data_IF_750314219802
#
_entry.id   IF_750314219802
#
_cell.length_a   1.000
_cell.length_b   1.000
_cell.length_c   1.000
_cell.angle_alpha   90.00
_cell.angle_beta   90.00
_cell.angle_gamma   90.00
#
_symmetry.space_group_name_H-M   'P 1'
#
loop_
_entity.id
_entity.type
_entity.pdbx_description
1 polymer ?
#
# COMPACT_ATOMS: atom_id res chain seq x y z
N UNK A 1 -3.31 12.88 -12.15
CA UNK A 1 -2.86 11.62 -12.66
C UNK A 1 -1.72 11.62 -12.53
N UNK A 2 -0.53 10.95 -11.73
CA UNK A 2 0.62 10.79 -11.57
C UNK A 2 1.09 8.98 -11.80
N UNK A 3 2.35 9.03 -13.07
CA UNK A 3 2.75 7.73 -12.79
C UNK A 3 4.79 7.25 -12.78
N UNK A 4 4.80 7.09 -11.77
CA UNK A 4 6.51 7.07 -11.90
C UNK A 4 6.96 5.80 -11.68
N UNK A 5 8.07 5.77 -12.37
CA UNK A 5 8.74 4.41 -12.18
C UNK A 5 10.22 3.93 -11.17
N UNK A 6 10.45 3.11 -10.74
CA UNK A 6 11.23 3.22 -9.38
C UNK A 6 11.88 1.96 -9.71
N UNK A 7 12.96 1.78 -9.04
CA UNK A 7 14.09 0.32 -9.39
C UNK A 7 14.36 0.08 -10.50
N UNK A 8 15.05 0.91 -11.20
CA UNK A 8 15.81 0.67 -12.60
C UNK A 8 14.25 0.65 -13.31
N UNK A 9 13.37 0.86 -13.73
CA UNK A 9 11.77 0.98 -14.64
C UNK A 9 11.35 -0.26 -14.01
N UNK A 10 11.35 -1.11 -12.96
CA UNK A 10 10.72 -2.43 -12.67
C UNK A 10 10.00 -2.62 -12.18
N UNK A 11 9.25 -1.28 -11.71
CA UNK A 11 8.41 -0.96 -11.01
C UNK A 11 7.41 0.25 -11.64
N UNK A 12 6.64 0.07 -11.50
CA UNK A 12 5.46 1.02 -12.18
C UNK A 12 4.38 1.37 -10.82
N UNK A 13 4.22 2.95 -10.07
CA UNK A 13 3.33 3.39 -9.98
C UNK A 13 2.71 4.57 -10.17
N UNK A 14 1.35 3.82 -10.03
CA UNK A 14 0.04 5.31 -10.25
C UNK A 14 -0.30 5.92 -9.18
N UNK A 15 -0.67 7.18 -9.41
CA UNK A 15 -1.67 7.81 -8.23
C UNK A 15 -2.26 8.49 -9.04
N UNK A 16 -3.58 7.75 -8.87
CA UNK A 16 -4.96 9.01 -8.90
C UNK A 16 -5.60 9.87 -8.16
N UNK A 17 -6.24 11.35 -8.49
CA UNK A 17 -7.21 11.67 -7.87
C UNK A 17 -8.48 11.46 -8.22
N UNK A 18 -9.21 11.37 -7.45
CA UNK A 18 -10.76 10.78 -8.28
C UNK A 18 -12.11 11.64 -6.89
N UNK A 19 -13.03 11.51 -7.12
CA UNK A 19 -14.57 11.42 -6.11
C UNK A 19 -14.44 10.84 -5.31
N UNK A 20 -15.54 11.24 -4.31
CA UNK A 20 -15.63 10.38 -3.29
C UNK A 20 -16.72 8.90 -3.53
N UNK A 21 -16.21 8.28 -3.09
CA UNK A 21 -17.39 6.71 -3.44
C UNK A 21 -17.06 5.78 -4.06
N UNK A 22 -17.42 4.45 -3.73
CA UNK A 22 -17.30 3.21 -4.24
C UNK A 22 -17.40 3.40 -6.14
N UNK A 23 -17.99 4.02 -6.85
CA UNK A 23 -18.06 3.67 -7.97
C UNK A 23 -16.73 5.23 -8.82
N UNK A 24 -16.64 6.10 -7.73
CA UNK A 24 -15.11 6.79 -8.43
C UNK A 24 -14.00 5.83 -7.94
N UNK A 25 -13.89 5.41 -7.26
CA UNK A 25 -12.69 4.30 -6.87
C UNK A 25 -12.78 3.20 -8.17
N UNK A 26 -13.70 2.49 -8.68
CA UNK A 26 -13.56 1.67 -9.25
C UNK A 26 -13.36 2.37 -10.83
N UNK A 27 -13.82 3.31 -11.13
CA UNK A 27 -13.51 3.86 -12.21
C UNK A 27 -12.11 4.60 -12.38
N UNK A 28 -12.05 4.96 -11.15
CA UNK A 28 -10.46 5.12 -10.96
C UNK A 28 -9.32 4.25 -11.11
N UNK A 29 -9.80 2.78 -10.53
CA UNK A 29 -8.72 1.97 -11.44
C UNK A 29 -8.55 1.98 -12.12
N UNK A 30 -9.89 1.62 -13.55
CA UNK A 30 -9.59 1.53 -14.49
C UNK A 30 -9.08 2.31 -15.54
N UNK A 31 -9.26 3.47 -15.11
CA UNK A 31 -8.64 4.58 -15.78
C UNK A 31 -6.93 4.67 -15.50
N UNK A 32 -6.74 4.43 -14.34
CA UNK A 32 -5.13 4.41 -14.13
C UNK A 32 -4.54 3.13 -14.72
N UNK A 33 -5.01 2.39 -14.51
CA UNK A 33 -4.65 0.65 -15.05
C UNK A 33 -4.78 0.86 -16.75
N UNK A 34 -5.22 2.06 -17.22
CA UNK A 34 -5.52 2.06 -18.71
C UNK A 34 -4.06 3.15 -19.06
N UNK A 35 -3.93 4.08 -17.88
CA UNK A 35 -2.62 4.83 -18.32
C UNK A 35 -1.42 4.27 -17.82
N UNK A 36 -1.46 3.01 -17.17
CA UNK A 36 0.05 2.26 -16.75
C UNK A 36 0.17 1.08 -17.84
N UNK A 37 -0.98 0.97 -18.79
CA UNK A 37 -0.06 -0.76 -18.97
C UNK A 37 -1.09 -0.17 -20.93
N UNK A 38 -1.73 1.00 -21.10
CA UNK A 38 -2.63 1.46 -22.37
C UNK A 38 -3.75 0.58 -22.73
N UNK A 39 -4.33 -0.60 -21.83
CA UNK A 39 -5.14 -1.42 -21.97
C UNK A 39 -5.55 -1.47 -20.13
N UNK A 40 -7.03 -1.90 -20.16
CA UNK A 40 -8.01 -2.08 -19.06
C UNK A 40 -7.83 -3.64 -18.51
N UNK A 41 -6.62 -4.49 -17.86
CA UNK A 41 -7.28 -5.67 -17.68
C UNK A 41 -7.93 -6.70 -16.90
N UNK A 42 -8.07 -7.49 -16.94
CA UNK A 42 -9.37 -8.08 -16.75
C UNK A 42 -8.40 -8.64 -14.85
N UNK A 43 -9.21 -7.74 -13.79
CA UNK A 43 -8.80 -7.74 -12.74
C UNK A 43 -9.70 -9.39 -11.69
N UNK A 44 -8.72 -10.18 -11.74
CA UNK A 44 -9.31 -11.45 -10.77
C UNK A 44 -9.02 -11.17 -8.81
N UNK A 45 -9.02 -12.13 -8.66
CA UNK A 45 -8.79 -12.13 -6.81
C UNK A 45 -8.33 -13.66 -6.67
N UNK A 46 -7.21 -13.93 -5.93
CA UNK A 46 -6.75 -15.27 -5.38
C UNK A 46 -7.42 -15.48 -4.12
N UNK A 47 -7.62 -17.14 -3.82
CA UNK A 47 -8.05 -17.16 -2.65
C UNK A 47 -7.97 -16.59 -1.41
N UNK A 48 -6.64 -15.60 -0.94
CA UNK A 48 -6.58 -14.33 -0.07
C UNK A 48 -7.12 -13.28 -0.44
N UNK A 49 -7.58 -13.18 -1.40
CA UNK A 49 -8.63 -11.98 -1.66
C UNK A 49 -7.33 -10.72 -2.90
N UNK A 50 -6.21 -11.06 -3.00
CA UNK A 50 -5.28 -10.34 -3.43
C UNK A 50 -5.28 -10.18 -4.93
N UNK A 51 -5.82 -9.24 -5.58
CA UNK A 51 -5.58 -9.02 -7.34
C UNK A 51 -4.36 -9.28 -7.44
N UNK A 52 -5.41 -9.85 -8.99
CA UNK A 52 -4.34 -10.16 -10.16
C UNK A 52 -4.95 -9.94 -11.16
N UNK A 53 -3.61 -9.90 -12.53
CA UNK A 53 -3.71 -10.05 -13.32
C UNK A 53 -2.59 -10.31 -14.31
N UNK A 54 -2.93 -10.87 -15.30
CA UNK A 54 -1.95 -11.57 -16.60
C UNK A 54 -0.52 -10.75 -16.67
N UNK A 55 0.46 -11.02 -16.65
CA UNK A 55 1.38 -10.75 -16.64
C UNK A 55 2.12 -9.59 -15.52
N UNK A 56 1.54 -9.83 -14.53
CA UNK A 56 1.94 -8.75 -13.34
C UNK A 56 1.83 -8.89 -12.06
N UNK A 57 2.65 -8.40 -11.19
CA UNK A 57 1.94 -8.56 -9.76
C UNK A 57 1.90 -7.19 -9.67
N UNK A 58 0.09 -7.47 -8.77
CA UNK A 58 -0.19 -5.74 -8.52
C UNK A 58 -0.47 -5.95 -7.09
N UNK A 59 -0.59 -4.09 -6.86
CA UNK A 59 -1.32 -4.05 -5.71
C UNK A 59 -2.35 -2.55 -5.65
N UNK A 60 -3.35 -2.69 -4.67
CA UNK A 60 -4.24 -1.84 -5.19
C UNK A 60 -4.93 -1.42 -3.68
N UNK A 61 -4.68 0.35 -3.86
CA UNK A 61 -5.34 0.92 -2.44
C UNK A 61 -5.64 1.95 -2.84
N UNK A 62 -6.84 2.44 -2.36
CA UNK A 62 -7.92 3.35 -2.22
C UNK A 62 -8.14 4.13 -0.91
N UNK A 63 -8.30 5.23 -0.86
CA UNK A 63 -8.71 6.10 0.30
C UNK A 63 -9.64 7.51 -0.33
N UNK A 64 -10.16 8.24 0.79
CA UNK A 64 -11.26 9.50 0.25
C UNK A 64 -10.33 10.23 -0.13
N UNK A 65 -10.38 10.35 -1.76
CA UNK A 65 -10.24 10.93 -2.85
C UNK A 65 -8.64 10.62 -3.77
N UNK A 66 -8.51 9.45 -3.71
CA UNK A 66 -7.41 8.74 -4.34
C UNK A 66 -7.51 7.88 -4.66
N UNK A 67 -7.04 7.11 -5.20
CA UNK A 67 -6.60 5.31 -5.54
C UNK A 67 -4.80 5.44 -6.30
N UNK A 68 -4.20 4.43 -5.35
CA UNK A 68 -2.55 4.17 -5.67
C UNK A 68 -2.66 2.68 -6.48
N UNK A 69 -2.03 2.73 -7.64
CA UNK A 69 -1.46 1.01 -7.73
C UNK A 69 -0.10 1.29 -8.16
N UNK A 70 0.73 -0.16 -7.62
CA UNK A 70 1.83 -0.45 -8.11
C UNK A 70 1.87 -2.04 -8.92
N UNK A 71 2.56 -2.23 -9.94
CA UNK A 71 2.94 -2.82 -11.16
C UNK A 71 4.25 -3.34 -11.52
N UNK A 72 4.89 -4.60 -10.83
CA UNK A 72 5.78 -5.07 -11.80
C UNK A 72 5.71 -6.31 -12.28
N UNK A 73 6.50 -6.89 -13.09
CA UNK A 73 6.65 -8.16 -13.50
C UNK A 73 7.53 -9.11 -13.29
N UNK A 74 7.95 -8.47 -11.87
CA UNK A 74 9.55 -9.35 -11.29
C UNK A 74 9.40 -9.21 -9.81
N UNK A 75 8.71 -8.45 -9.71
CA UNK A 75 8.39 -8.65 -7.87
C UNK A 75 7.15 -8.58 -7.56
N UNK A 76 7.09 -9.01 -6.64
CA UNK A 76 5.83 -9.60 -5.65
C UNK A 76 5.57 -7.53 -5.02
N UNK A 77 4.55 -7.29 -5.14
CA UNK A 77 4.30 -5.87 -4.40
C UNK A 77 3.43 -5.52 -3.88
N UNK A 78 3.70 -4.75 -3.09
CA UNK A 78 2.15 -4.04 -2.41
C UNK A 78 2.37 -2.58 -1.71
N UNK A 79 0.96 -1.82 -1.90
CA UNK A 79 0.67 -0.69 -1.93
C UNK A 79 -0.11 -0.11 -0.78
N UNK A 80 -0.20 1.07 -0.17
CA UNK A 80 -1.00 1.34 0.55
C UNK A 80 -1.42 3.00 0.84
N UNK A 81 -2.70 3.98 0.32
CA UNK A 81 -2.43 4.85 0.65
C UNK A 81 -3.23 5.15 2.10
N UNK A 82 -3.47 6.14 2.38
CA UNK A 82 -4.45 6.53 3.39
C UNK A 82 -4.93 8.34 3.63
N UNK A 83 -6.01 9.04 3.38
CA UNK A 83 -5.68 10.41 3.67
C UNK A 83 -5.33 10.92 5.14
N UNK A 84 -5.11 11.73 5.30
CA UNK A 84 -4.64 12.86 6.94
C UNK A 84 -5.80 12.43 7.73
N UNK A 85 -5.68 12.11 8.47
CA UNK A 85 -6.98 11.89 9.35
C UNK A 85 -6.76 11.69 11.12
N UNK A 86 -7.43 12.04 11.69
CA UNK A 86 -7.58 11.30 13.50
C UNK A 86 -7.57 9.56 13.42
N UNK A 87 -8.79 9.05 12.11
CA UNK A 87 -8.97 8.07 12.32
C UNK A 87 -7.76 6.58 12.40
N UNK A 88 -6.86 6.71 12.75
CA UNK A 88 -5.53 5.83 12.91
C UNK A 88 -5.12 6.02 14.37
N UNK A 89 -5.57 7.01 14.79
CA UNK A 89 -5.17 7.66 16.08
C UNK A 89 -5.99 7.28 17.73
N UNK A 90 -7.42 6.86 16.93
CA UNK A 90 -8.19 5.95 17.69
C UNK A 90 -8.07 4.31 17.73
N UNK A 91 -7.66 4.08 16.55
CA UNK A 91 -7.37 2.43 16.36
C UNK A 91 -5.89 1.77 16.92
N UNK A 92 -4.99 2.35 17.44
CA UNK A 92 -3.69 2.70 17.49
C UNK A 92 -3.70 0.98 18.22
N UNK A 93 -4.33 0.86 19.50
CA UNK A 93 -4.05 -0.45 20.20
C UNK A 93 -4.77 -1.53 19.18
N UNK A 94 -5.34 -1.84 18.02
CA UNK A 94 -5.70 -3.01 16.78
C UNK A 94 -3.90 -2.99 15.98
N UNK A 95 -3.32 -2.15 15.64
CA UNK A 95 -2.41 -1.86 14.70
C UNK A 95 -0.75 -1.88 15.80
N UNK A 96 -0.66 -0.77 16.63
CA UNK A 96 0.78 -0.59 17.29
C UNK A 96 0.61 -1.51 18.54
N UNK A 97 2.26 -2.17 18.49
CA UNK A 97 2.74 -2.89 19.23
C UNK A 97 2.99 -2.30 20.57
N UNK A 98 3.49 -2.65 21.53
CA UNK A 98 3.57 -2.01 23.21
C UNK A 98 5.32 -1.49 22.75
N UNK A 99 5.76 -1.94 21.45
CA UNK A 99 7.70 -1.68 21.07
C UNK A 99 7.31 -0.37 20.09
N UNK A 100 6.51 -0.20 19.63
CA UNK A 100 5.95 1.12 18.98
C UNK A 100 5.37 2.45 19.44
N UNK A 101 6.31 3.44 20.10
CA UNK A 101 5.90 4.80 21.07
C UNK A 101 5.40 5.44 19.47
N UNK A 102 4.73 5.43 18.62
CA UNK A 102 4.27 6.05 17.56
C UNK A 102 3.10 7.31 18.31
N UNK A 103 3.26 8.63 18.85
CA UNK A 103 2.13 9.32 19.46
C UNK A 103 1.56 10.40 18.55
N UNK A 104 2.36 10.26 17.32
CA UNK A 104 2.11 11.74 16.62
C UNK A 104 1.18 11.22 15.02
N UNK A 105 0.38 12.24 14.80
CA UNK A 105 -0.51 11.42 13.99
C UNK A 105 0.39 10.59 12.34
N UNK A 106 1.85 11.63 12.06
CA UNK A 106 2.64 11.04 11.21
C UNK A 106 2.75 9.71 11.26
N UNK A 107 3.71 9.63 12.40
CA UNK A 107 4.06 8.34 12.53
C UNK A 107 3.62 7.35 12.87
N UNK A 108 1.96 7.46 13.16
CA UNK A 108 1.20 6.47 13.16
C UNK A 108 0.36 6.61 11.67
N UNK A 109 0.17 7.59 10.99
CA UNK A 109 -0.20 6.68 9.50
C UNK A 109 0.81 5.82 8.74
N UNK A 110 2.00 6.83 9.05
CA UNK A 110 3.08 5.88 8.12
C UNK A 110 3.00 4.41 8.93
N UNK A 111 3.22 4.11 10.16
CA UNK A 111 3.25 3.00 10.39
C UNK A 111 1.45 2.10 9.96
N UNK A 112 0.40 2.72 10.00
CA UNK A 112 -0.60 2.14 9.38
C UNK A 112 -0.44 1.44 8.14
N UNK A 113 -0.22 2.71 7.37
CA UNK A 113 0.46 2.50 5.61
C UNK A 113 1.30 1.41 5.65
N UNK A 114 2.30 1.19 6.47
CA UNK A 114 3.61 0.43 6.26
C UNK A 114 3.08 -1.22 6.62
N UNK A 115 2.58 -1.52 7.48
CA UNK A 115 1.85 -2.44 8.14
C UNK A 115 0.87 -3.13 7.06
N UNK A 116 -0.06 -1.56 6.27
CA UNK A 116 -1.04 -2.55 5.18
C UNK A 116 -0.61 -3.09 4.03
N UNK A 117 0.49 -2.46 3.71
CA UNK A 117 1.27 -2.62 2.36
C UNK A 117 2.17 -4.00 2.49
N UNK A 118 3.10 -4.35 3.81
CA UNK A 118 3.21 -5.20 4.12
C UNK A 118 2.41 -6.16 4.18
N UNK A 119 1.11 -6.30 4.63
CA UNK A 119 -0.05 -7.07 4.70
C UNK A 119 -0.02 -7.59 3.25
N UNK A 120 -0.32 -6.69 2.15
CA UNK A 120 -0.54 -6.79 1.24
C UNK A 120 0.75 -7.75 0.55
N UNK A 121 1.33 -7.27 0.37
CA UNK A 121 3.02 -7.91 0.08
C UNK A 121 3.31 -9.90 0.44
N UNK A 122 2.93 -9.49 1.78
CA UNK A 122 2.19 -11.38 2.60
C UNK A 122 1.14 -11.23 2.02
N UNK A 123 0.31 -11.47 1.69
CA UNK A 123 -0.93 -11.35 1.71
C UNK A 123 -1.38 -13.34 2.03
N UNK A 124 -0.76 -14.26 1.60
CA UNK A 124 -0.16 -15.61 1.88
C UNK A 124 -0.02 -16.20 3.09
N UNK A 125 0.82 -14.75 3.67
CA UNK A 125 1.17 -15.47 5.29
C UNK A 125 -0.12 -15.06 6.45
N UNK A 126 -1.59 -13.86 5.73
CA UNK A 126 -2.28 -13.56 6.48
C UNK A 126 -1.79 -13.22 7.98
N UNK A 127 -1.23 -11.91 8.06
CA UNK A 127 0.00 -11.65 9.17
C UNK A 127 -0.64 -10.87 10.49
N UNK A 128 -1.17 -11.13 10.86
CA UNK A 128 -1.91 -9.85 11.93
C UNK A 128 -0.39 -8.68 12.35
N UNK A 129 -1.67 -7.63 11.82
CA UNK A 129 -0.60 -6.24 12.36
C UNK A 129 0.23 -6.03 13.29
N UNK A 130 -0.11 -7.05 14.59
CA UNK A 130 1.00 -6.98 15.55
C UNK A 130 2.12 -8.24 15.31
N UNK A 131 2.58 -8.57 14.23
CA UNK A 131 2.97 -9.46 13.72
C UNK A 131 4.07 -8.96 13.37
N UNK A 132 3.77 -7.53 12.37
CA UNK A 132 4.85 -6.91 12.41
C UNK A 132 5.59 -5.85 12.88
N UNK A 133 6.70 -5.19 13.01
CA UNK A 133 7.13 -4.18 13.69
C UNK A 133 7.51 -3.29 12.62
N UNK A 134 7.35 -2.15 12.56
CA UNK A 134 7.65 -0.77 11.90
C UNK A 134 8.58 0.19 12.72
N UNK A 135 9.88 0.37 11.92
CA UNK A 135 10.55 1.53 12.53
C UNK A 135 10.47 2.53 10.94
N UNK A 136 9.95 3.46 11.38
CA UNK A 136 10.16 4.65 11.24
C UNK A 136 11.04 5.32 10.22
N UNK A 137 11.56 5.69 11.00
CA UNK A 137 13.02 6.49 10.58
C UNK A 137 13.86 5.07 9.86
N UNK A 138 13.55 4.21 9.99
CA UNK A 138 14.63 3.47 8.50
C UNK A 138 13.33 2.75 7.60
N UNK A 139 12.37 3.28 7.58
CA UNK A 139 11.50 3.00 6.44
C UNK A 139 11.71 1.69 6.26
N UNK A 140 11.57 0.82 7.47
CA UNK A 140 11.42 -0.86 7.38
C UNK A 140 9.96 -1.35 8.19
N UNK A 141 9.90 -2.57 8.00
CA UNK A 141 9.03 -3.59 8.62
C UNK A 141 9.60 -4.64 8.75
N UNK A 142 9.48 -5.30 9.97
CA UNK A 142 10.06 -6.65 9.79
C UNK A 142 8.46 -7.72 9.97
N UNK A 143 8.83 -8.62 8.92
CA UNK A 143 7.69 -9.90 9.53
C UNK A 143 8.40 -10.32 10.85
N UNK A 144 7.39 -10.40 12.10
CA UNK A 144 8.21 -11.28 13.08
C UNK A 144 7.68 -12.85 12.97
N UNK A 145 6.49 -13.26 12.38
CA UNK A 145 6.52 -14.48 11.94
C UNK A 145 7.71 -15.00 10.90
N UNK A 146 8.32 -14.92 9.82
CA UNK A 146 9.62 -15.18 9.28
C UNK A 146 10.81 -14.53 10.02
N UNK A 147 10.81 -13.40 10.58
CA UNK A 147 11.90 -12.67 10.59
C UNK A 147 12.39 -12.22 9.40
N UNK A 148 12.09 -11.55 8.64
CA UNK A 148 12.20 -11.07 7.14
C UNK A 148 11.91 -9.45 7.35
N UNK A 149 13.16 -8.43 7.15
CA UNK A 149 12.87 -7.50 7.08
C UNK A 149 12.48 -6.92 5.65
N UNK A 150 11.20 -5.84 5.29
CA UNK A 150 11.02 -5.46 4.26
C UNK A 150 11.28 -3.57 4.19
N UNK A 151 12.12 -2.95 3.43
CA UNK A 151 12.47 -1.70 3.36
C UNK A 151 11.00 -0.96 2.42
N UNK A 152 10.45 0.00 3.01
CA UNK A 152 9.46 0.62 2.57
C UNK A 152 9.56 1.69 2.05
N UNK A 153 8.95 2.65 0.87
CA UNK A 153 9.11 3.78 0.65
C UNK A 153 7.98 4.28 1.02
N UNK A 154 7.96 5.77 1.45
CA UNK A 154 7.07 6.71 2.02
C UNK A 154 6.78 7.94 1.35
N UNK A 155 5.94 8.17 0.70
CA UNK A 155 5.71 9.37 0.79
C UNK A 155 4.72 10.33 1.59
N UNK A 156 4.47 11.46 1.87
CA UNK A 156 4.11 12.13 3.08
C UNK A 156 3.60 13.48 2.52
N UNK A 157 2.42 13.84 2.59
CA UNK A 157 1.94 14.78 1.78
C UNK A 157 0.74 15.51 3.51
N UNK A 158 0.35 16.93 2.64
CA UNK A 158 -0.43 17.32 3.49
C UNK A 158 -2.07 16.56 3.45
N UNK A 159 -2.15 15.84 2.23
CA UNK A 159 -3.42 15.56 2.10
C UNK A 159 -3.31 13.91 2.58
N UNK A 160 -1.97 13.20 2.13
CA UNK A 160 -2.28 11.87 2.17
C UNK A 160 -0.82 11.37 2.97
N UNK A 161 -0.79 10.32 3.22
CA UNK A 161 0.54 9.08 3.26
C UNK A 161 -0.10 8.06 2.55
N UNK A 162 1.21 7.68 1.81
CA UNK A 162 1.08 7.08 0.61
C UNK A 162 2.64 5.79 0.99
N UNK A 163 2.61 4.09 1.31
CA UNK A 163 3.83 3.64 1.29
C UNK A 163 3.73 2.84 0.19
N UNK A 164 4.85 2.08 -0.30
CA UNK A 164 4.64 0.72 -1.33
C UNK A 164 6.18 0.25 -1.01
N UNK A 165 6.47 -1.05 -1.01
CA UNK A 165 7.23 -2.00 -0.75
C UNK A 165 7.38 -3.37 -2.14
N UNK A 166 8.25 -3.84 -2.11
CA UNK A 166 8.44 -5.08 -2.75
C UNK A 166 8.94 -6.25 -2.27
N UNK A 167 9.42 -7.21 -3.17
CA UNK A 167 10.27 -8.64 -2.45
C UNK A 167 10.70 -9.83 -3.65
#
# INVERSE_FOLDING_TARGET
MRITRDVFDKITIGLLTIDKGRKAEKEGEQRLLFAMLGYVPVINHNEDGKPTIEGYHISISHTIGYVAIILSMDFEVGIDIEYVSNRVSRITSRYLRSDEPFTDLRSQLIAWCAKETTYKLFSEEHLALQEMKVNVALNHVTNLRSNIDIKFVSEVTHDYVLTYAWK
#
